data_IF_129041059899
#
_entry.id   IF_129041059899
#
_cell.length_a   1.000
_cell.length_b   1.000
_cell.length_c   1.000
_cell.angle_alpha   90.00
_cell.angle_beta   90.00
_cell.angle_gamma   90.00
#
_symmetry.space_group_name_H-M   'P 1'
#
loop_
_entity.id
_entity.type
_entity.pdbx_description
1 polymer ?
#
# COMPACT_ATOMS: atom_id res chain seq x y z
N UNK A 1 10.79 17.13 -2.65
CA UNK A 1 12.27 16.53 -2.40
C UNK A 1 12.06 15.06 -2.19
N UNK A 2 12.91 14.62 -2.72
CA UNK A 2 13.09 13.05 -2.48
C UNK A 2 12.85 12.28 -1.09
N UNK A 3 12.50 11.23 -0.90
CA UNK A 3 12.25 10.46 0.45
C UNK A 3 13.02 9.69 0.61
N UNK A 4 13.83 9.53 1.50
CA UNK A 4 15.30 8.35 1.95
C UNK A 4 15.20 7.45 2.67
N UNK A 5 14.98 6.54 2.92
CA UNK A 5 14.89 5.34 4.31
C UNK A 5 15.81 5.51 4.56
N UNK A 6 16.70 5.66 5.83
CA UNK A 6 17.81 5.46 6.65
C UNK A 6 18.31 3.68 6.07
N UNK A 7 19.96 3.90 6.26
CA UNK A 7 20.38 2.94 5.80
C UNK A 7 20.26 1.30 6.98
N UNK A 8 20.08 0.39 6.76
CA UNK A 8 19.84 -0.76 7.46
C UNK A 8 20.55 -0.57 8.82
N UNK A 9 19.86 -0.58 10.03
CA UNK A 9 21.70 -0.43 11.27
C UNK A 9 22.52 -1.37 11.10
N UNK A 10 21.82 -2.40 10.91
CA UNK A 10 22.57 -4.38 10.69
C UNK A 10 22.33 -4.71 9.38
N UNK A 11 23.29 -5.43 9.14
CA UNK A 11 23.67 -6.29 7.82
C UNK A 11 22.98 -7.01 7.89
N UNK A 12 21.60 -7.55 7.34
CA UNK A 12 20.63 -8.47 7.25
C UNK A 12 21.49 -9.72 7.06
N UNK A 13 22.05 -9.49 5.48
CA UNK A 13 22.08 -11.16 4.71
C UNK A 13 23.32 -11.21 5.29
N UNK A 14 24.66 -10.95 6.04
CA UNK A 14 25.37 -11.30 7.19
C UNK A 14 25.18 -12.14 8.20
N UNK A 15 24.08 -11.81 8.68
CA UNK A 15 23.59 -12.05 9.85
C UNK A 15 22.33 -13.47 9.80
N UNK A 16 22.32 -13.00 8.78
CA UNK A 16 20.95 -14.41 8.31
C UNK A 16 20.77 -14.74 6.95
N UNK A 17 21.88 -14.93 6.31
CA UNK A 17 22.52 -15.51 5.50
C UNK A 17 21.30 -16.57 4.50
N UNK A 18 20.66 -17.78 5.09
CA UNK A 18 19.34 -17.90 4.95
C UNK A 18 18.07 -17.35 4.38
N UNK A 19 17.97 -15.78 4.84
CA UNK A 19 16.99 -15.18 4.36
C UNK A 19 17.23 -14.23 2.75
N UNK A 20 18.47 -14.46 2.30
CA UNK A 20 18.97 -13.83 0.87
C UNK A 20 18.06 -14.33 -0.44
N UNK A 21 17.85 -15.65 -0.15
CA UNK A 21 17.04 -16.68 -2.03
C UNK A 21 15.69 -15.67 -1.05
N UNK A 22 15.13 -15.17 -0.12
CA UNK A 22 13.59 -14.83 0.13
C UNK A 22 13.51 -13.06 -0.08
N UNK A 23 14.43 -12.91 0.13
CA UNK A 23 14.39 -10.92 -0.41
C UNK A 23 13.60 -10.90 -1.14
N UNK A 24 12.79 -9.54 -1.22
CA UNK A 24 12.27 -8.79 -2.25
C UNK A 24 12.47 -7.51 -2.57
N UNK A 25 11.93 -6.91 -3.61
CA UNK A 25 12.17 -5.37 -3.97
C UNK A 25 10.54 -5.13 -3.60
N UNK A 26 10.49 -3.94 -2.75
CA UNK A 26 9.18 -3.26 -2.75
C UNK A 26 10.11 -1.23 -3.33
N UNK A 27 8.70 -0.85 -3.63
CA UNK A 27 9.03 0.34 -3.71
C UNK A 27 7.62 1.45 -3.17
N UNK A 28 8.36 1.90 -1.89
CA UNK A 28 8.06 2.56 -0.85
C UNK A 28 7.27 3.90 -1.69
N UNK A 29 6.38 4.46 -1.36
CA UNK A 29 5.37 5.43 -2.28
C UNK A 29 5.64 7.24 -1.61
N UNK A 30 5.90 6.83 -0.27
CA UNK A 30 6.38 8.07 0.93
C UNK A 30 5.18 9.15 0.04
N UNK A 31 4.24 9.05 0.60
CA UNK A 31 3.26 9.85 0.26
C UNK A 31 2.90 10.92 1.35
N UNK A 32 2.92 12.28 0.52
CA UNK A 32 2.86 13.53 1.54
C UNK A 32 1.45 14.17 0.95
N UNK A 33 0.66 14.74 2.23
CA UNK A 33 -0.42 15.40 1.36
C UNK A 33 0.07 17.01 0.28
N UNK A 34 -0.80 16.88 -0.50
CA UNK A 34 -0.78 17.75 -1.62
C UNK A 34 -1.65 17.73 -2.66
N UNK A 35 -1.45 18.56 -3.64
CA UNK A 35 -2.05 18.63 -4.67
C UNK A 35 -1.87 18.14 -6.04
N UNK A 36 -1.77 16.74 -6.09
CA UNK A 36 -1.05 16.31 -7.60
C UNK A 36 -2.21 16.95 -8.68
N UNK A 37 -1.50 16.94 -9.82
CA UNK A 37 -2.30 17.25 -11.09
C UNK A 37 -2.45 15.69 -11.77
N UNK A 38 -3.59 15.23 -12.68
CA UNK A 38 -3.91 14.24 -13.23
C UNK A 38 -3.23 13.70 -13.76
N UNK A 39 -2.04 13.96 -14.08
CA UNK A 39 -0.89 13.54 -15.35
C UNK A 39 0.16 13.04 -13.98
N UNK A 40 -0.11 13.11 -12.92
CA UNK A 40 0.94 12.79 -11.99
C UNK A 40 0.73 11.33 -11.10
N UNK A 41 1.80 10.76 -10.76
CA UNK A 41 1.43 9.35 -9.87
C UNK A 41 1.07 10.19 -8.43
N UNK A 42 -0.12 9.70 -7.72
CA UNK A 42 -0.36 10.13 -6.50
C UNK A 42 -1.16 8.61 -6.09
N UNK A 43 -1.67 9.21 -4.70
CA UNK A 43 -2.52 8.25 -3.70
C UNK A 43 -3.49 9.11 -3.38
N UNK A 44 -4.69 8.95 -3.78
CA UNK A 44 -6.08 9.73 -3.54
C UNK A 44 -6.21 10.70 -4.25
N UNK A 45 -5.32 11.15 -5.07
CA UNK A 45 -5.65 12.11 -5.94
C UNK A 45 -6.37 12.29 -7.48
N UNK A 46 -6.24 13.21 -7.86
CA UNK A 46 -7.32 12.55 -9.57
C UNK A 46 -6.57 11.90 -10.17
N UNK A 47 -7.66 11.03 -11.39
CA UNK A 47 -6.70 10.37 -11.92
C UNK A 47 -6.88 10.92 -13.27
N UNK A 48 -6.08 10.35 -14.28
CA UNK A 48 -6.23 10.98 -15.53
C UNK A 48 -7.32 9.72 -16.13
N UNK A 49 -8.29 10.22 -15.95
CA UNK A 49 -9.24 8.83 -16.79
C UNK A 49 -9.53 9.63 -17.90
N UNK A 50 -10.34 8.58 -18.74
CA UNK A 50 -10.78 8.98 -19.93
C UNK A 50 -11.94 9.43 -19.84
N UNK A 51 -11.86 11.11 -20.96
CA UNK A 51 -13.75 11.66 -20.77
C UNK A 51 -14.81 10.30 -21.00
N UNK A 52 -14.64 9.74 -22.10
CA UNK A 52 -15.53 8.86 -22.59
C UNK A 52 -15.94 7.62 -22.04
N UNK A 53 -14.68 7.59 -20.85
CA UNK A 53 -15.24 5.94 -20.33
C UNK A 53 -15.60 6.47 -18.93
N UNK A 54 -17.11 5.42 -18.73
CA UNK A 54 -17.91 5.64 -17.53
C UNK A 54 -17.12 5.50 -16.09
N UNK A 55 -16.96 6.26 -15.27
CA UNK A 55 -16.33 6.35 -13.75
C UNK A 55 -17.26 5.10 -13.29
N UNK A 56 -16.58 3.89 -13.08
CA UNK A 56 -16.90 2.62 -12.37
C UNK A 56 -17.37 2.86 -10.96
N UNK A 57 -18.59 2.09 -10.74
CA UNK A 57 -19.48 1.55 -9.58
C UNK A 57 -18.89 0.74 -9.00
N UNK A 58 -19.73 0.65 -7.85
CA UNK A 58 -19.41 -0.54 -6.83
C UNK A 58 -20.81 -1.89 -7.44
N UNK A 59 -20.36 -3.11 -7.84
CA UNK A 59 -21.61 -3.97 -8.13
C UNK A 59 -22.49 -4.53 -7.23
N UNK A 60 -22.34 -3.91 -6.08
CA UNK A 60 -23.33 -4.23 -4.81
C UNK A 60 -24.76 -3.37 -4.66
N UNK A 61 -25.84 -3.98 -4.51
CA UNK A 61 -26.85 -3.49 -4.41
C UNK A 61 -26.94 -2.42 -3.32
N UNK A 62 -26.63 -3.11 -2.38
CA UNK A 62 -26.61 -2.16 -0.84
C UNK A 62 -25.11 -2.44 -0.22
N UNK A 63 -24.80 -1.51 0.46
CA UNK A 63 -23.74 -1.28 1.21
C UNK A 63 -23.88 -1.45 2.91
N UNK A 64 -23.07 -2.30 3.57
CA UNK A 64 -23.39 -2.65 4.96
C UNK A 64 -23.56 -0.92 5.52
N UNK A 65 -24.52 -1.76 6.88
CA UNK A 65 -24.23 -0.39 7.70
C UNK A 65 -23.17 -0.71 8.79
N UNK A 66 -22.12 0.66 8.22
CA UNK A 66 -21.08 0.63 9.32
C UNK A 66 -21.45 1.21 11.40
N UNK A 67 -20.96 0.76 12.10
CA UNK A 67 -20.92 1.47 13.29
C UNK A 67 -21.56 2.92 13.37
N UNK A 68 -23.02 3.31 13.26
CA UNK A 68 -23.64 4.65 12.99
C UNK A 68 -23.39 5.09 12.06
N UNK A 69 -23.61 4.25 11.18
CA UNK A 69 -23.89 4.95 9.55
C UNK A 69 -25.19 3.89 8.85
N UNK A 70 -26.07 4.93 8.49
CA UNK A 70 -27.28 4.04 7.51
C UNK A 70 -26.61 3.31 6.68
N UNK A 71 -27.57 2.18 6.01
CA UNK A 71 -27.17 1.38 4.92
C UNK A 71 -27.02 2.80 3.78
N UNK A 72 -26.41 2.03 2.25
CA UNK A 72 -26.28 3.06 1.10
C UNK A 72 -26.48 1.68 0.20
N UNK A 73 -28.25 2.22 -0.46
CA UNK A 73 -28.55 1.54 -1.22
C UNK A 73 -28.13 2.65 -2.81
N UNK A 74 -28.18 1.15 -3.41
CA UNK A 74 -28.08 1.52 -5.04
C UNK A 74 -26.19 1.96 -5.14
N UNK A 75 -25.99 2.16 -6.61
CA UNK A 75 -24.74 2.20 -7.42
C UNK A 75 -23.62 3.31 -6.94
N UNK A 76 -22.81 2.74 -5.95
CA UNK A 76 -21.62 3.37 -5.37
C UNK A 76 -20.39 3.84 -6.04
N UNK A 77 -20.04 5.03 -6.39
CA UNK A 77 -18.85 5.29 -7.00
C UNK A 77 -17.89 4.60 -6.41
N UNK A 78 -16.82 4.55 -7.24
CA UNK A 78 -15.65 3.97 -6.37
C UNK A 78 -14.90 5.55 -6.49
N UNK A 79 -13.55 5.06 -5.08
CA UNK A 79 -12.58 6.33 -4.84
C UNK A 79 -11.58 5.95 -6.26
N UNK A 80 -11.00 7.21 -6.19
CA UNK A 80 -9.44 7.02 -6.70
C UNK A 80 -8.34 6.47 -4.65
N UNK A 81 -7.84 5.36 -5.54
CA UNK A 81 -7.06 5.41 -4.36
C UNK A 81 -5.52 5.47 -4.97
N UNK A 82 -4.58 5.12 -6.10
CA UNK A 82 -3.30 4.84 -6.93
C UNK A 82 -3.53 5.48 -8.07
N UNK A 83 -2.43 6.32 -8.57
CA UNK A 83 -2.40 6.05 -10.03
C UNK A 83 -0.82 6.34 -10.14
N UNK A 84 -0.12 5.41 -10.61
CA UNK A 84 1.19 5.60 -10.67
C UNK A 84 1.91 5.15 -12.30
N UNK A 85 2.77 6.29 -12.93
CA UNK A 85 3.72 6.36 -13.98
C UNK A 85 4.66 5.39 -13.92
N UNK A 86 4.77 4.44 -15.12
CA UNK A 86 6.02 3.79 -14.80
C UNK A 86 7.49 4.63 -15.17
N UNK A 87 7.32 5.85 -15.32
CA UNK A 87 8.18 6.72 -15.63
C UNK A 87 8.82 7.07 -13.62
N UNK A 88 7.86 7.31 -12.94
CA UNK A 88 8.29 7.02 -11.91
C UNK A 88 8.71 5.74 -11.33
N UNK A 89 8.37 4.80 -11.44
CA UNK A 89 8.73 3.42 -10.60
C UNK A 89 8.84 2.38 -11.87
N UNK A 90 9.81 2.55 -12.53
CA UNK A 90 10.19 1.23 -13.58
C UNK A 90 10.44 0.31 -12.92
N UNK A 91 11.02 0.08 -11.94
CA UNK A 91 10.94 -1.11 -11.38
C UNK A 91 9.46 -1.84 -11.30
N UNK A 92 8.44 -1.48 -10.97
CA UNK A 92 7.62 -2.17 -11.48
C UNK A 92 6.74 -2.83 -12.94
N UNK A 93 6.48 -4.00 -12.95
CA UNK A 93 6.45 -4.80 -14.26
C UNK A 93 5.19 -4.56 -14.63
N UNK A 94 5.20 -3.23 -15.62
CA UNK A 94 4.00 -3.30 -15.84
C UNK A 94 3.94 -4.04 -17.36
N UNK A 95 2.58 -4.46 -18.04
CA UNK A 95 1.97 -4.73 -19.29
C UNK A 95 2.81 -4.16 -19.89
N UNK A 96 2.56 -4.93 -21.09
CA UNK A 96 3.09 -4.39 -22.31
C UNK A 96 2.13 -3.44 -22.97
N UNK A 97 2.77 -2.43 -23.46
CA UNK A 97 1.83 -1.55 -23.98
C UNK A 97 1.63 -0.56 -22.97
N UNK A 98 2.03 -0.52 -21.63
CA UNK A 98 1.21 0.11 -20.98
C UNK A 98 2.36 0.61 -19.73
N UNK A 99 1.67 1.95 -19.36
CA UNK A 99 2.86 2.58 -18.32
C UNK A 99 2.06 4.04 -17.28
N UNK A 100 0.53 2.80 -17.35
CA UNK A 100 -0.07 4.35 -16.41
C UNK A 100 -0.79 2.77 -15.45
N UNK A 101 -1.22 2.81 -14.25
CA UNK A 101 -1.71 1.95 -13.41
C UNK A 101 -2.76 3.09 -12.97
N UNK A 102 -3.74 2.41 -12.51
CA UNK A 102 -4.64 3.23 -11.94
C UNK A 102 -5.73 2.15 -10.96
N UNK A 103 -5.57 2.58 -10.16
CA UNK A 103 -6.25 1.78 -8.94
C UNK A 103 -7.56 2.39 -8.03
N UNK A 104 -9.02 1.76 -8.08
CA UNK A 104 -9.96 2.29 -7.62
C UNK A 104 -10.73 1.37 -6.57
N UNK A 105 -10.98 1.20 -5.70
CA UNK A 105 -12.09 0.71 -4.64
C UNK A 105 -13.48 1.29 -4.49
N UNK A 106 -14.03 0.33 -3.90
CA UNK A 106 -15.52 0.89 -3.07
C UNK A 106 -15.45 1.15 -1.92
N UNK A 107 -15.80 2.36 -1.25
CA UNK A 107 -15.49 3.15 0.23
C UNK A 107 -15.56 2.12 1.27
N UNK A 108 -16.43 1.48 0.97
CA UNK A 108 -17.15 0.46 2.15
C UNK A 108 -16.39 -0.83 2.09
N UNK A 109 -15.03 -0.74 1.31
CA UNK A 109 -13.96 -2.35 1.35
C UNK A 109 -14.18 -2.94 2.35
N UNK A 110 -13.61 -1.99 3.45
CA UNK A 110 -13.33 -2.81 4.93
C UNK A 110 -14.70 -3.36 5.43
N UNK A 111 -15.63 -2.05 5.34
CA UNK A 111 -17.45 -2.46 6.00
C UNK A 111 -17.88 -4.02 5.62
N UNK A 112 -17.29 -4.98 4.68
CA UNK A 112 -18.27 -6.37 4.42
C UNK A 112 -18.66 -6.22 3.08
N UNK A 113 -18.49 -5.58 2.21
CA UNK A 113 -19.17 -5.21 0.80
C UNK A 113 -18.43 -6.44 0.17
N UNK A 114 -18.74 -8.08 0.31
CA UNK A 114 -18.26 -8.85 -0.10
C UNK A 114 -17.99 -8.71 -1.89
N UNK A 115 -18.49 -7.72 -2.66
CA UNK A 115 -18.36 -7.81 -4.56
C UNK A 115 -17.68 -6.30 -4.44
N UNK A 116 -17.11 -5.50 -3.16
CA UNK A 116 -15.96 -4.39 -3.40
C UNK A 116 -14.07 -5.05 -3.60
N UNK A 117 -14.44 -5.57 -4.72
CA UNK A 117 -13.39 -5.56 -5.06
C UNK A 117 -12.64 -4.91 -5.85
N UNK A 118 -11.05 -4.30 -5.50
CA UNK A 118 -10.76 -3.13 -6.00
C UNK A 118 -10.72 -3.49 -7.66
N UNK A 119 -10.83 -2.38 -8.21
CA UNK A 119 -10.54 -2.76 -9.53
C UNK A 119 -8.94 -2.06 -10.19
N UNK A 120 -8.68 -2.58 -10.85
CA UNK A 120 -6.87 -2.34 -11.32
C UNK A 120 -6.72 -2.19 -12.96
N UNK A 121 -6.38 -0.69 -13.20
CA UNK A 121 -6.71 -0.87 -14.47
C UNK A 121 -4.42 -0.43 -15.39
N UNK A 122 -4.89 -1.17 -16.31
CA UNK A 122 -3.36 -0.71 -16.64
C UNK A 122 -3.70 -0.37 -18.24
N UNK A 123 -2.89 0.74 -18.32
CA UNK A 123 -3.21 1.45 -19.70
C UNK A 123 -1.85 2.11 -20.05
N UNK A 124 -1.82 2.93 -21.57
CA UNK A 124 -1.20 3.50 -21.82
C UNK A 124 -1.65 5.05 -21.82
N UNK A 125 -0.63 5.96 -21.45
CA UNK A 125 -1.38 6.90 -20.69
C UNK A 125 -1.13 8.11 -22.07
N UNK A 126 -0.71 7.57 -23.25
CA UNK A 126 -0.59 8.40 -24.57
C UNK A 126 -1.75 8.24 -24.96
N UNK A 127 -2.24 6.53 -24.88
CA UNK A 127 -4.21 6.75 -25.48
C UNK A 127 -4.99 7.31 -25.11
N UNK A 128 -5.05 8.00 -23.84
CA UNK A 128 -5.61 9.10 -23.03
C UNK A 128 -5.94 10.77 -23.96
N UNK A 129 -6.52 11.03 -24.43
CA UNK A 129 -7.03 11.93 -25.39
C UNK A 129 -7.49 13.01 -24.29
N UNK A 130 -8.73 12.79 -23.24
CA UNK A 130 -9.15 13.57 -22.78
C UNK A 130 -9.73 13.35 -21.53
N UNK A 131 -9.21 13.87 -20.62
CA UNK A 131 -9.32 13.31 -19.22
C UNK A 131 -10.58 13.93 -18.60
N UNK A 132 -11.19 13.20 -18.42
CA UNK A 132 -12.50 13.86 -17.05
C UNK A 132 -12.33 14.49 -16.19
N UNK A 133 -13.21 16.00 -16.41
CA UNK A 133 -12.63 16.96 -15.91
C UNK A 133 -12.82 17.11 -13.91
N UNK A 134 -14.22 15.86 -13.74
CA UNK A 134 -14.53 15.70 -12.65
C UNK A 134 -15.09 14.60 -11.90
N UNK A 135 -14.41 13.77 -11.06
CA UNK A 135 -14.60 12.89 -10.73
C UNK A 135 -16.22 12.80 -10.13
N UNK A 136 -16.94 12.06 -9.84
CA UNK A 136 -18.35 11.55 -9.19
C UNK A 136 -18.03 11.47 -7.83
N UNK A 137 -18.87 12.55 -7.00
CA UNK A 137 -19.20 12.51 -5.93
C UNK A 137 -18.99 11.46 -4.93
N UNK A 138 -18.24 11.20 -3.97
CA UNK A 138 -18.62 10.36 -3.28
C UNK A 138 -19.72 10.31 -2.14
N UNK A 139 -20.54 9.01 -1.99
CA UNK A 139 -21.95 9.04 -1.35
C UNK A 139 -21.21 9.79 0.32
N UNK A 140 -22.44 10.57 0.65
CA UNK A 140 -21.90 11.04 1.92
C UNK A 140 -22.56 10.08 3.54
N UNK A 141 -22.43 9.28 3.00
CA UNK A 141 -22.47 7.65 3.81
C UNK A 141 -21.19 6.87 3.89
N UNK A 142 -20.60 7.12 2.77
CA UNK A 142 -19.08 6.82 3.08
C UNK A 142 -17.97 6.84 3.76
N UNK A 143 -17.19 5.71 4.70
CA UNK A 143 -16.51 5.88 5.85
C UNK A 143 -15.38 6.91 4.83
N UNK A 144 -14.89 8.07 5.32
CA UNK A 144 -14.00 9.22 5.39
C UNK A 144 -12.21 7.97 5.48
N UNK A 145 -12.52 6.96 6.41
CA UNK A 145 -11.22 6.61 6.84
C UNK A 145 -11.14 4.68 5.92
N UNK A 146 -11.31 4.78 4.11
CA UNK A 146 -11.48 4.40 3.04
C UNK A 146 -11.30 5.17 1.91
N UNK A 147 -11.30 6.07 2.07
CA UNK A 147 -11.04 7.68 1.42
C UNK A 147 -9.61 8.17 1.58
N UNK A 148 -8.90 7.74 0.24
CA UNK A 148 -7.57 8.25 0.55
C UNK A 148 -7.46 10.08 0.67
N UNK A 149 -6.79 10.48 1.41
CA UNK A 149 -6.39 12.15 1.03
C UNK A 149 -5.76 12.22 -0.07
N UNK A 150 -5.90 13.58 -0.77
CA UNK A 150 -4.41 13.65 -2.31
C UNK A 150 -3.44 13.51 -1.38
N UNK A 151 -2.38 12.54 -1.98
CA UNK A 151 -0.79 12.97 -1.66
C UNK A 151 -0.23 12.82 -2.90
N UNK A 152 1.03 13.98 -2.76
CA UNK A 152 2.51 13.64 -3.96
C UNK A 152 2.82 12.63 -3.61
N UNK A 153 3.41 11.75 -4.57
CA UNK A 153 4.62 10.99 -4.18
C UNK A 153 6.21 10.85 -4.35
N UNK A 154 6.58 10.07 -3.61
CA UNK A 154 8.34 10.11 -3.52
C UNK A 154 8.71 9.01 -3.58
N UNK A 155 8.31 8.01 -4.76
CA UNK A 155 9.07 6.51 -4.80
C UNK A 155 10.04 6.38 -4.84
N UNK A 156 11.10 5.18 -3.87
CA UNK A 156 11.92 4.66 -3.09
C UNK A 156 11.79 3.36 -3.45
N UNK A 157 12.72 2.67 -4.22
CA UNK A 157 13.17 0.96 -4.29
C UNK A 157 13.55 0.92 -2.77
N UNK A 158 13.30 -0.51 -2.13
CA UNK A 158 13.81 -0.65 -0.99
C UNK A 158 14.26 -2.54 -0.78
N UNK A 159 14.93 -3.24 -0.87
CA UNK A 159 15.07 -4.65 0.02
C UNK A 159 13.97 -4.88 1.27
N UNK A 160 13.39 -5.67 0.78
CA UNK A 160 12.88 -6.33 1.98
C UNK A 160 13.30 -7.71 1.97
N UNK A 161 12.82 -8.34 3.84
CA UNK A 161 12.37 -9.87 3.77
C UNK A 161 11.23 -10.15 4.65
N UNK A 162 11.29 -11.52 4.47
CA UNK A 162 10.17 -12.12 5.00
C UNK A 162 9.38 -11.74 6.72
N UNK A 163 8.46 -11.43 6.81
CA UNK A 163 7.97 -10.88 8.03
C UNK A 163 7.02 -12.00 8.88
N UNK A 164 6.23 -11.57 9.05
CA UNK A 164 5.22 -12.62 8.84
C UNK A 164 4.91 -13.93 7.72
N UNK A 165 5.60 -13.74 6.50
CA UNK A 165 5.49 -14.68 5.65
C UNK A 165 6.68 -15.68 5.61
N UNK A 166 7.65 -15.55 6.70
CA UNK A 166 8.83 -16.10 6.90
C UNK A 166 8.12 -17.77 6.99
N UNK A 167 8.75 -18.76 6.61
CA UNK A 167 8.14 -19.94 6.47
C UNK A 167 8.63 -20.51 8.02
N UNK A 168 7.93 -21.51 8.68
CA UNK A 168 7.86 -21.72 10.14
C UNK A 168 8.94 -22.41 10.66
N UNK A 169 9.56 -23.43 9.65
CA UNK A 169 10.99 -23.94 9.92
C UNK A 169 12.11 -23.11 9.98
N UNK A 170 12.09 -22.26 8.78
CA UNK A 170 12.91 -20.91 9.28
C UNK A 170 12.71 -20.28 10.07
N UNK A 171 11.67 -19.49 10.14
CA UNK A 171 11.85 -18.96 11.96
C UNK A 171 11.77 -19.59 13.02
N UNK A 172 11.40 -21.24 13.10
CA UNK A 172 11.64 -21.72 14.35
C UNK A 172 13.45 -21.75 14.05
N UNK A 173 14.39 -21.76 13.37
CA UNK A 173 15.86 -22.02 13.04
C UNK A 173 16.30 -20.71 13.66
N UNK A 174 16.05 -19.68 13.19
CA UNK A 174 16.56 -18.11 13.47
C UNK A 174 15.86 -17.72 14.72
N UNK A 175 14.84 -17.83 15.57
CA UNK A 175 14.53 -17.69 16.45
C UNK A 175 15.78 -17.05 17.32
N UNK A 176 16.23 -17.92 17.76
CA UNK A 176 17.56 -17.87 19.00
C UNK A 176 18.29 -16.41 18.47
N UNK A 177 18.93 -16.66 16.90
CA UNK A 177 19.78 -15.51 16.74
C UNK A 177 19.07 -14.16 16.46
N UNK A 178 17.61 -14.25 16.28
CA UNK A 178 17.25 -13.26 15.99
C UNK A 178 16.92 -12.36 17.65
N UNK A 179 16.47 -13.17 18.36
CA UNK A 179 16.54 -12.78 20.08
C UNK A 179 18.01 -12.14 20.84
N UNK A 180 19.29 -13.22 20.10
CA UNK A 180 20.52 -12.72 20.44
C UNK A 180 21.04 -11.15 20.05
N UNK A 181 20.46 -11.08 18.73
CA UNK A 181 20.65 -10.17 17.79
C UNK A 181 19.88 -8.86 18.66
N UNK A 182 18.98 -8.95 18.76
CA UNK A 182 17.67 -8.02 19.67
C UNK A 182 18.15 -7.36 20.97
N UNK A 183 18.96 -8.45 21.98
CA UNK A 183 19.78 -7.88 22.92
C UNK A 183 20.59 -7.30 22.63
N UNK A 184 21.51 -7.67 21.59
CA UNK A 184 22.68 -6.82 21.88
C UNK A 184 22.70 -5.57 21.04
N UNK A 185 21.71 -6.09 20.24
CA UNK A 185 22.04 -4.20 19.50
C UNK A 185 20.50 -3.50 19.36
N UNK A 186 19.75 -3.95 20.36
CA UNK A 186 18.05 -3.34 20.73
C UNK A 186 17.53 -3.21 19.29
N UNK A 187 17.58 -3.88 18.34
CA UNK A 187 17.06 -3.83 16.92
C UNK A 187 16.00 -4.92 16.73
N UNK A 188 15.14 -5.04 16.65
CA UNK A 188 13.86 -6.15 16.35
C UNK A 188 13.96 -6.50 15.13
N UNK A 189 13.79 -7.68 14.67
CA UNK A 189 13.82 -8.30 13.65
C UNK A 189 12.87 -7.61 12.71
N UNK A 190 11.45 -8.09 13.46
CA UNK A 190 10.12 -7.82 12.94
C UNK A 190 9.84 -6.19 12.18
N UNK A 191 10.11 -5.63 13.42
CA UNK A 191 9.50 -3.88 13.39
C UNK A 191 10.85 -3.47 12.23
N UNK A 192 12.00 -3.48 12.54
CA UNK A 192 13.02 -2.33 11.99
C UNK A 192 13.89 -3.44 11.05
N UNK A 193 13.83 -4.46 10.47
CA UNK A 193 14.90 -5.26 9.53
C UNK A 193 14.15 -5.71 8.37
N UNK A 194 12.68 -6.30 8.69
CA UNK A 194 12.10 -7.14 7.57
C UNK A 194 11.23 -6.49 6.56
N UNK A 195 10.36 -6.42 6.34
CA UNK A 195 9.35 -5.69 5.45
C UNK A 195 8.81 -4.32 5.23
N UNK A 196 9.03 -3.48 4.93
CA UNK A 196 8.83 -2.14 5.20
C UNK A 196 7.16 -1.40 5.15
N UNK A 197 6.94 -0.58 6.03
CA UNK A 197 5.69 -0.24 6.50
C UNK A 197 5.30 0.76 5.21
N UNK A 198 3.62 0.93 5.26
CA UNK A 198 3.25 2.20 4.43
C UNK A 198 2.99 1.84 3.13
N UNK A 199 2.11 2.60 2.56
CA UNK A 199 1.36 2.70 1.01
C UNK A 199 2.87 2.05 0.18
N UNK A 200 3.07 0.92 -0.67
CA UNK A 200 3.98 0.41 -1.12
C UNK A 200 3.63 -0.51 -2.28
N UNK A 201 4.44 -0.97 -3.62
CA UNK A 201 4.27 -1.55 -4.81
C UNK A 201 4.85 -2.54 -4.42
N UNK A 202 4.77 -4.14 -4.11
CA UNK A 202 5.35 -5.24 -4.78
C UNK A 202 6.09 -5.29 -3.07
N UNK A 203 7.29 -5.85 -2.83
CA UNK A 203 7.55 -6.79 -1.72
C UNK A 203 6.88 -7.59 -1.28
N UNK A 204 6.55 -7.56 0.18
CA UNK A 204 5.54 -8.82 0.76
C UNK A 204 4.86 -7.63 1.35
N UNK A 205 2.87 -7.81 1.77
CA UNK A 205 1.95 -7.29 1.68
C UNK A 205 2.15 -6.47 3.49
N UNK A 206 2.87 -6.93 4.42
CA UNK A 206 3.36 -5.85 5.78
C UNK A 206 1.76 -6.45 6.50
N UNK A 207 1.61 -7.50 6.48
CA UNK A 207 0.63 -8.29 7.15
C UNK A 207 0.68 -7.95 9.10
N UNK A 208 -0.57 -7.38 8.95
CA UNK A 208 -0.79 -7.43 11.14
C UNK A 208 -1.28 -8.30 11.65
N UNK A 209 -1.63 -9.70 10.84
CA UNK A 209 -1.92 -10.89 11.05
C UNK A 209 -1.61 -11.94 10.62
N UNK A 210 -1.93 -13.36 10.88
CA UNK A 210 -1.44 -14.27 9.67
C UNK A 210 -2.00 -14.22 8.21
N UNK A 211 -0.59 -14.45 7.32
CA UNK A 211 -0.91 -14.27 5.97
C UNK A 211 -1.62 -14.67 5.10
N UNK A 212 -2.65 -14.27 4.66
CA UNK A 212 -3.58 -14.69 3.70
C UNK A 212 -3.65 -14.48 2.22
N UNK A 213 -3.09 -15.39 1.63
CA UNK A 213 -1.80 -14.99 0.15
C UNK A 213 -3.81 -15.72 -0.53
N UNK A 214 -4.12 -15.01 -1.79
CA UNK A 214 -5.22 -15.36 -2.58
C UNK A 214 -4.75 -16.33 -3.68
N UNK A 215 -5.60 -17.33 -4.03
CA UNK A 215 -5.25 -18.27 -5.19
C UNK A 215 -5.81 -17.34 -6.28
N UNK A 216 -5.12 -17.62 -7.43
CA UNK A 216 -5.79 -16.68 -8.84
C UNK A 216 -7.23 -18.25 -9.37
N UNK A 217 -8.60 -17.19 -9.23
CA UNK A 217 -9.35 -17.58 -9.62
C UNK A 217 -9.48 -18.57 -11.45
N UNK A 218 -8.40 -18.10 -11.72
CA UNK A 218 -8.57 -18.43 -13.15
C UNK A 218 -7.47 -19.84 -13.75
N UNK A 219 -6.73 -19.56 -12.81
CA UNK A 219 -5.59 -20.85 -12.45
C UNK A 219 -5.05 -21.48 -11.76
N UNK A 220 -5.58 -20.72 -10.59
CA UNK A 220 -5.16 -21.76 -9.34
C UNK A 220 -3.65 -21.66 -8.79
N UNK A 221 -3.13 -20.52 -9.24
CA UNK A 221 -1.74 -19.87 -9.09
C UNK A 221 -1.78 -19.44 -7.69
N UNK A 222 -0.44 -18.70 -6.94
CA UNK A 222 -0.76 -17.37 -5.70
C UNK A 222 -0.73 -16.88 -6.32
N UNK A 223 -1.23 -15.14 -6.07
CA UNK A 223 -1.61 -14.21 -6.52
C UNK A 223 0.19 -13.62 -6.02
N UNK A 224 0.12 -12.60 -6.69
CA UNK A 224 1.47 -11.55 -6.80
C UNK A 224 0.96 -10.57 -5.72
N UNK A 225 1.70 -9.76 -5.00
CA UNK A 225 1.60 -8.62 -4.11
C UNK A 225 1.65 -7.14 -5.11
N UNK A 226 0.91 -6.23 -5.20
CA UNK A 226 0.89 -5.16 -6.53
C UNK A 226 1.15 -4.33 -4.86
N UNK A 227 -0.15 -3.82 -4.48
CA UNK A 227 -0.31 -2.49 -3.39
C UNK A 227 -0.65 -2.86 -2.22
N UNK A 228 0.20 -2.57 -1.27
CA UNK A 228 -0.38 -2.28 0.46
C UNK A 228 -0.75 -0.70 0.05
N UNK A 229 -1.98 -0.54 0.61
CA UNK A 229 -2.26 0.69 1.74
C UNK A 229 -2.78 0.83 3.11
N UNK A 230 -1.67 1.53 3.80
CA UNK A 230 -1.48 1.29 5.14
C UNK A 230 -2.46 2.59 5.71
N UNK A 231 -2.95 2.38 6.95
CA UNK A 231 -2.93 3.21 8.22
C UNK A 231 -1.79 3.68 8.14
N UNK A 232 -1.03 3.68 8.16
CA UNK A 232 0.26 4.24 8.65
C UNK A 232 1.56 3.97 7.62
N UNK A 233 2.22 4.86 8.02
CA UNK A 233 3.95 4.76 7.03
C UNK A 233 4.92 4.15 8.25
N UNK A 234 4.59 4.11 9.15
CA UNK A 234 5.36 3.52 10.77
C UNK A 234 4.89 3.60 11.47
N UNK A 235 4.40 2.50 12.24
CA UNK A 235 4.13 2.02 13.60
C UNK A 235 5.28 2.46 14.48
N UNK A 236 5.08 2.79 15.88
CA UNK A 236 5.67 2.77 17.41
C UNK A 236 7.44 3.12 17.21
N UNK A 237 7.48 1.59 17.04
CA UNK A 237 9.17 1.48 17.00
C UNK A 237 9.78 1.78 15.67
N UNK A 238 8.93 1.07 14.44
CA UNK A 238 9.38 0.87 13.28
C UNK A 238 9.64 2.21 12.78
N UNK A 239 9.64 3.72 12.92
CA UNK A 239 9.89 4.85 12.44
C UNK A 239 11.38 4.99 13.12
N UNK A 240 12.28 3.99 13.90
CA UNK A 240 13.46 4.13 13.87
C UNK A 240 14.55 3.93 12.84
N UNK A 241 13.77 2.69 12.06
CA UNK A 241 14.25 2.64 10.84
C UNK A 241 14.12 2.40 9.36
N UNK A 242 12.62 3.40 9.36
CA UNK A 242 11.70 3.35 8.25
C UNK A 242 11.27 4.93 8.07
N UNK A 243 11.42 5.77 9.03
CA UNK A 243 11.12 7.30 9.12
C UNK A 243 12.23 7.32 8.12
N UNK A 244 11.97 8.36 6.92
CA UNK A 244 13.16 8.69 6.15
C UNK A 244 13.82 9.89 6.82
N UNK A 245 14.97 10.17 6.18
CA UNK A 245 15.44 11.18 7.19
C UNK A 245 15.81 12.47 6.77
N UNK A 246 14.55 12.92 5.72
CA UNK A 246 14.25 14.27 5.70
C UNK A 246 12.84 14.48 6.50
N UNK A 247 12.14 13.64 7.13
CA UNK A 247 11.19 13.62 7.97
C UNK A 247 11.36 13.73 8.98
N UNK A 248 12.81 13.49 9.79
CA UNK A 248 12.92 13.33 11.17
C UNK A 248 13.17 14.72 11.69
N UNK A 249 13.33 14.75 12.93
CA UNK A 249 13.79 16.38 13.49
C UNK A 249 15.31 16.33 13.31
N UNK A 250 16.03 17.62 12.69
CA UNK A 250 16.58 18.07 12.81
C UNK A 250 17.84 17.98 13.93
N UNK A 251 17.39 18.38 15.11
CA UNK A 251 18.18 18.33 16.58
C UNK A 251 18.36 17.44 16.83
N UNK A 252 16.78 17.04 17.41
CA UNK A 252 17.06 15.25 18.01
C UNK A 252 17.48 13.48 17.17
N UNK A 253 17.21 13.94 15.27
CA UNK A 253 17.28 12.64 14.81
C UNK A 253 15.83 11.60 14.92
N UNK A 254 14.96 11.95 15.95
CA UNK A 254 13.67 11.33 16.12
C UNK A 254 12.55 11.60 15.44
N UNK A 255 11.35 11.55 15.53
CA UNK A 255 10.18 11.17 14.94
C UNK A 255 9.86 12.95 15.28
N UNK A 256 9.06 13.93 14.43
CA UNK A 256 9.19 15.49 14.69
C UNK A 256 7.34 15.02 15.45
N UNK A 257 7.71 15.03 16.81
CA UNK A 257 6.60 15.07 18.25
C UNK A 257 5.20 16.02 18.11
N UNK A 258 4.97 17.18 17.00
CA UNK A 258 4.33 18.27 16.71
C UNK A 258 3.36 17.58 16.11
N UNK A 259 1.95 17.80 16.61
CA UNK A 259 1.04 17.18 16.08
C UNK A 259 0.81 17.25 14.55
N UNK A 260 1.41 18.77 13.79
CA UNK A 260 1.16 18.70 12.18
C UNK A 260 2.07 17.60 12.01
N UNK A 261 3.27 17.55 12.16
CA UNK A 261 4.65 16.94 12.00
C UNK A 261 4.73 15.77 11.64
N UNK A 262 3.81 15.41 12.30
CA UNK A 262 3.52 13.41 12.61
C UNK A 262 2.39 13.15 12.06
N UNK A 263 1.63 14.06 11.53
CA UNK A 263 0.59 13.86 10.72
C UNK A 263 1.07 13.70 9.36
N UNK A 264 1.80 14.64 9.20
CA UNK A 264 2.56 14.86 8.09
C UNK A 264 3.14 13.52 7.30
N UNK A 265 3.83 13.30 7.73
CA UNK A 265 4.50 11.69 7.87
C UNK A 265 4.59 10.68 8.38
N UNK A 266 3.09 10.49 8.98
CA UNK A 266 2.44 8.83 9.95
C UNK A 266 1.54 8.58 8.84
N UNK A 267 0.36 9.51 8.69
CA UNK A 267 -0.58 9.07 8.19
C UNK A 267 -1.35 10.46 7.43
N UNK A 268 -0.29 10.57 5.90
CA UNK A 268 -0.48 11.27 4.94
C UNK A 268 -1.58 11.49 4.40
N UNK A 269 -2.01 10.26 4.08
CA UNK A 269 -3.37 9.47 3.28
C UNK A 269 -4.73 9.50 3.80
N UNK A 270 -4.39 9.92 5.34
CA UNK A 270 -5.83 9.86 5.97
C UNK A 270 -6.52 8.72 6.32
N UNK A 271 -6.28 7.26 5.66
CA UNK A 271 -6.93 6.43 5.79
C UNK A 271 -6.42 5.50 7.07
N UNK A 272 -7.81 4.86 7.35
CA UNK A 272 -7.61 4.12 8.73
C UNK A 272 -8.39 2.52 8.64
N UNK A 273 -7.84 1.68 8.75
CA UNK A 273 -8.51 0.80 8.32
C UNK A 273 -8.43 -0.89 9.33
N UNK A 274 -9.03 -0.83 10.00
CA UNK A 274 -9.74 -1.20 11.76
C UNK A 274 -9.05 -0.61 12.43
N UNK A 275 -7.90 -1.15 13.08
CA UNK A 275 -7.20 -0.75 14.01
C UNK A 275 -5.44 -0.39 13.82
N UNK A 276 -5.39 0.20 12.94
CA UNK A 276 -3.65 0.46 12.12
C UNK A 276 -3.68 -0.84 11.41
N UNK A 277 -4.53 -1.16 10.69
CA UNK A 277 -4.69 -2.34 9.56
C UNK A 277 -3.86 -2.25 8.39
N UNK A 278 -4.12 -2.57 7.53
CA UNK A 278 -3.77 -1.97 5.58
C UNK A 278 -4.82 -2.98 5.03
N UNK A 279 -5.41 -2.93 3.65
CA UNK A 279 -5.49 -3.36 2.05
C UNK A 279 -4.27 -3.66 1.31
N UNK A 280 -4.74 -5.14 0.94
CA UNK A 280 -3.44 -5.09 0.37
C UNK A 280 -4.19 -6.09 -0.64
N UNK A 281 -3.81 -5.65 -2.30
CA UNK A 281 -4.27 -5.96 -3.53
C UNK A 281 -2.96 -6.87 -4.04
N UNK A 282 -3.70 -7.62 -4.62
CA UNK A 282 -2.66 -8.64 -5.23
C UNK A 282 -3.36 -9.12 -6.74
N UNK A 283 -2.41 -9.24 -7.54
CA UNK A 283 -2.93 -9.86 -8.77
C UNK A 283 -2.10 -10.74 -9.57
N UNK A 284 -3.10 -11.38 -10.76
CA UNK A 284 -2.73 -12.78 -11.03
C UNK A 284 -1.71 -12.16 -12.38
N UNK A 285 -0.44 -12.11 -12.43
CA UNK A 285 0.57 -11.85 -14.08
C UNK A 285 0.44 -13.10 -14.38
N UNK A 286 0.23 -14.18 -14.17
CA UNK A 286 0.20 -15.59 -15.25
C UNK A 286 -0.57 -15.58 -16.14
N UNK A 287 -2.35 -14.78 -15.93
CA UNK A 287 -3.62 -14.40 -16.75
C UNK A 287 -3.28 -13.67 -17.43
N UNK A 288 -3.44 -13.63 -18.78
CA UNK A 288 -3.58 -12.49 -19.63
C UNK A 288 -5.04 -11.28 -19.30
N UNK A 289 -6.06 -11.45 -18.92
CA UNK A 289 -6.86 -10.56 -17.57
C UNK A 289 -6.73 -10.51 -16.82
N UNK A 290 -5.40 -10.84 -15.72
CA UNK A 290 -4.92 -10.48 -14.59
C UNK A 290 -5.68 -9.98 -13.26
N UNK A 291 -6.60 -11.24 -13.31
CA UNK A 291 -7.27 -11.55 -12.22
C UNK A 291 -6.90 -10.35 -10.97
N UNK A 292 -7.96 -9.53 -10.26
CA UNK A 292 -7.61 -8.79 -9.03
C UNK A 292 -8.20 -9.44 -7.48
N UNK A 293 -7.45 -9.73 -6.68
CA UNK A 293 -8.47 -9.72 -5.34
C UNK A 293 -7.38 -9.00 -4.22
N UNK A 294 -7.83 -8.96 -3.35
CA UNK A 294 -7.79 -8.28 -1.81
C UNK A 294 -7.82 -9.06 -0.43
N UNK A 295 -6.94 -8.74 0.46
CA UNK A 295 -7.02 -8.80 1.92
C UNK A 295 -7.37 -7.72 2.77
N UNK A 296 -7.71 -7.75 3.72
CA UNK A 296 -7.23 -6.42 4.67
C UNK A 296 -7.31 -7.28 6.13
N UNK A 297 -6.32 -6.74 6.55
CA UNK A 297 -6.36 -6.92 8.13
C UNK A 297 -6.29 -5.78 9.18
N UNK A 298 -6.28 -6.09 10.51
CA UNK A 298 -6.24 -4.76 11.61
C UNK A 298 -5.41 -5.84 12.61
N UNK A 299 -4.72 -4.94 13.85
CA UNK A 299 -4.01 -5.26 14.78
C UNK A 299 -5.49 -5.43 16.17
#
# INVERSE_FOLDING_TARGET
MARTTPPRPVDVEKLFPELVPLRRTAIRLHPRAGTPFPGESSVGGPLMWPAEEPWPTCPCTSHPQGWNRPATDGPVPLVSVAQIHRRDVPQLAFPDGCDLLQVLWCPFIVDGCTAATPRVYWRSAESIEWILEATPPTVSTAPKDSIPDPCVLHPEPVIEYPSWDMPDDLHAALRERMAEMEARTGWMYHYHLSDAPGIKLGGFPGWTQEPWWPECPGCGQAMEHLLTVSSWEYDGESWRSWLPVEDRDSETGHERRDSAGNRAAHNPAGVMFGDAGGVYIFQCAACPDRPVDHRWDCS
#
